data_IF_463619074970
#
_entry.id   IF_463619074970
#
_cell.length_a   1.000
_cell.length_b   1.000
_cell.length_c   1.000
_cell.angle_alpha   90.00
_cell.angle_beta   90.00
_cell.angle_gamma   90.00
#
_symmetry.space_group_name_H-M   'P 1'
#
loop_
_entity.id
_entity.type
_entity.pdbx_description
1 polymer ?
#
# COMPACT_ATOMS: atom_id res chain seq x y z
N UNK A 1 24.68 -14.25 17.85
CA UNK A 1 24.07 -13.99 17.28
C UNK A 1 23.26 -14.12 17.72
N UNK A 2 22.33 -12.43 18.02
CA UNK A 2 21.13 -12.55 18.29
C UNK A 2 20.14 -11.90 17.45
N UNK A 3 18.86 -12.66 17.35
CA UNK A 3 18.06 -12.88 16.66
C UNK A 3 16.29 -11.74 17.24
N UNK A 4 15.95 -10.95 16.25
CA UNK A 4 15.29 -10.64 16.28
C UNK A 4 13.39 -10.78 15.67
N UNK A 5 12.53 -11.66 16.06
CA UNK A 5 11.41 -12.28 15.60
C UNK A 5 9.79 -10.50 15.69
N UNK A 6 9.45 -11.44 14.15
CA UNK A 6 8.25 -10.57 14.46
C UNK A 6 7.29 -11.13 13.69
N UNK A 7 5.98 -11.66 14.47
CA UNK A 7 4.96 -12.51 13.56
C UNK A 7 4.06 -11.44 13.12
N UNK A 8 3.46 -12.03 11.80
CA UNK A 8 2.53 -11.34 11.07
C UNK A 8 1.17 -12.56 10.36
N UNK A 9 0.37 -12.01 10.94
CA UNK A 9 -0.72 -13.08 10.56
C UNK A 9 -1.67 -12.60 9.18
N UNK A 10 -1.63 -13.95 8.38
CA UNK A 10 -2.45 -13.37 7.36
C UNK A 10 -3.96 -14.50 7.28
N UNK A 11 -4.82 -13.84 6.69
CA UNK A 11 -6.20 -15.02 6.50
C UNK A 11 -5.53 -16.01 5.64
N UNK A 12 -6.16 -17.31 5.48
CA UNK A 12 -6.10 -18.04 4.71
C UNK A 12 -6.99 -19.12 4.74
N UNK A 13 -7.90 -19.40 3.30
CA UNK A 13 -8.65 -20.18 3.26
C UNK A 13 -8.20 -21.62 3.21
N UNK A 14 -8.65 -22.60 4.14
CA UNK A 14 -7.84 -24.04 4.01
C UNK A 14 -9.12 -24.79 2.78
N UNK A 15 -8.03 -25.84 2.66
CA UNK A 15 -9.17 -26.62 1.79
C UNK A 15 -10.29 -27.40 2.37
N UNK A 16 -10.75 -26.96 3.31
CA UNK A 16 -12.30 -27.35 4.06
C UNK A 16 -13.06 -26.21 3.50
N UNK A 17 -12.44 -25.02 2.98
CA UNK A 17 -13.38 -23.75 2.58
C UNK A 17 -13.26 -22.53 4.29
N UNK A 18 -12.75 -23.54 5.46
CA UNK A 18 -12.83 -22.38 7.01
C UNK A 18 -11.71 -21.69 6.94
N UNK A 19 -11.95 -20.20 7.51
CA UNK A 19 -11.26 -19.40 6.92
C UNK A 19 -10.45 -19.38 8.49
N UNK A 20 -8.81 -19.80 8.28
CA UNK A 20 -7.99 -19.63 9.30
C UNK A 20 -7.23 -18.64 8.99
N UNK A 21 -6.15 -18.45 10.16
CA UNK A 21 -5.21 -17.39 10.13
C UNK A 21 -3.63 -18.13 10.32
N UNK A 22 -2.89 -17.54 9.22
CA UNK A 22 -1.49 -18.65 9.28
C UNK A 22 -0.75 -17.18 9.70
N UNK A 23 0.07 -17.53 10.83
CA UNK A 23 1.43 -16.76 11.55
C UNK A 23 2.47 -16.77 10.49
N UNK A 24 3.53 -15.70 10.02
CA UNK A 24 4.36 -16.05 9.45
C UNK A 24 5.12 -15.22 10.48
N UNK A 25 6.63 -15.98 10.88
CA UNK A 25 7.70 -15.65 11.56
C UNK A 25 8.55 -15.36 11.04
N UNK A 26 9.03 -13.71 10.94
CA UNK A 26 10.15 -13.06 10.26
C UNK A 26 11.40 -13.00 11.20
N UNK A 27 12.27 -13.01 11.16
CA UNK A 27 13.24 -13.24 11.82
C UNK A 27 14.35 -12.23 10.91
N UNK A 28 14.62 -11.33 12.41
CA UNK A 28 15.77 -10.05 11.89
C UNK A 28 16.86 -10.61 12.55
N UNK A 29 18.35 -10.46 11.86
CA UNK A 29 19.80 -10.28 12.13
C UNK A 29 19.76 -8.96 12.83
N UNK A 30 20.93 -8.62 13.50
CA UNK A 30 21.52 -7.79 14.08
C UNK A 30 21.57 -6.40 13.31
N UNK A 31 22.38 -6.74 11.73
CA UNK A 31 22.39 -5.78 10.97
C UNK A 31 20.93 -4.90 10.17
N UNK A 32 19.96 -5.59 10.56
CA UNK A 32 18.52 -5.42 10.16
C UNK A 32 17.47 -4.90 11.68
N UNK A 33 18.34 -4.29 12.68
CA UNK A 33 17.79 -4.19 14.01
C UNK A 33 16.89 -2.66 13.81
N UNK A 34 17.63 -1.90 13.17
CA UNK A 34 16.55 -0.94 12.60
C UNK A 34 15.11 -0.96 11.92
N UNK A 35 15.77 -1.55 11.43
CA UNK A 35 14.32 -2.02 10.76
C UNK A 35 13.44 -2.86 11.43
N UNK A 36 13.62 -3.66 12.34
CA UNK A 36 12.99 -4.18 12.75
C UNK A 36 12.41 -3.47 13.99
N UNK A 37 12.76 -2.82 14.63
CA UNK A 37 13.10 -1.30 15.86
C UNK A 37 11.33 -0.95 15.19
N UNK A 38 11.41 -0.25 14.15
CA UNK A 38 10.55 0.61 13.17
C UNK A 38 9.13 -0.33 13.27
N UNK A 39 9.67 -1.96 12.52
CA UNK A 39 8.03 -2.81 11.96
C UNK A 39 7.82 -3.11 13.63
N UNK A 40 8.55 -3.31 14.31
CA UNK A 40 7.91 -3.96 15.82
C UNK A 40 6.51 -2.93 16.43
N UNK A 41 6.77 -1.45 16.11
CA UNK A 41 5.54 -1.09 16.50
C UNK A 41 4.14 -0.76 15.71
N UNK A 42 4.37 -2.04 14.29
CA UNK A 42 3.32 -2.13 13.92
C UNK A 42 2.19 -3.15 13.87
N UNK A 43 1.30 -3.17 13.51
CA UNK A 43 0.22 -4.42 14.03
C UNK A 43 0.54 -5.50 12.18
N UNK A 44 0.20 -6.64 12.77
CA UNK A 44 -0.14 -6.82 11.23
C UNK A 44 -1.10 -6.81 9.98
N UNK A 45 -1.96 -5.67 10.33
CA UNK A 45 -2.67 -5.10 9.44
C UNK A 45 -2.08 -3.60 8.50
N UNK A 46 -1.08 -3.25 9.60
CA UNK A 46 -0.28 -2.17 9.26
C UNK A 46 0.27 -2.65 8.13
N UNK A 47 1.29 -4.10 8.50
CA UNK A 47 2.71 -4.95 7.49
C UNK A 47 1.65 -5.18 6.21
N UNK A 48 0.93 -5.85 6.34
CA UNK A 48 -0.04 -5.89 5.02
C UNK A 48 -0.70 -5.03 4.49
N UNK A 49 -1.00 -3.60 4.90
CA UNK A 49 -0.97 -2.94 3.77
C UNK A 49 0.66 -1.76 3.44
N UNK A 50 1.30 -2.22 4.15
CA UNK A 50 2.97 -1.56 3.49
C UNK A 50 3.24 -2.45 2.51
N UNK A 51 2.87 -3.61 2.21
CA UNK A 51 3.68 -4.70 1.37
C UNK A 51 2.36 -4.49 0.38
N UNK A 52 1.06 -4.12 0.46
CA UNK A 52 -0.03 -3.96 -0.40
C UNK A 52 -0.45 -5.44 -0.47
N UNK A 53 -0.48 -7.12 -0.01
CA UNK A 53 -0.36 -8.42 0.06
C UNK A 53 -1.41 -8.57 1.54
N UNK A 54 -2.59 -8.83 1.30
CA UNK A 54 -3.90 -8.97 2.74
C UNK A 54 -3.97 -10.30 3.16
N UNK A 55 -4.02 -11.78 2.23
CA UNK A 55 -3.57 -12.83 2.45
C UNK A 55 -2.82 -13.51 2.45
N UNK A 56 -2.73 -15.01 2.71
CA UNK A 56 -1.72 -15.94 2.76
C UNK A 56 -1.41 -16.25 1.35
N UNK A 57 -2.56 -16.78 0.78
CA UNK A 57 -2.65 -17.31 -0.98
C UNK A 57 -1.66 -16.61 -1.74
N UNK A 58 -2.09 -14.95 -1.66
CA UNK A 58 -1.28 -13.72 -2.44
C UNK A 58 -0.11 -13.77 -2.03
N UNK A 59 0.15 -13.79 -1.19
CA UNK A 59 1.63 -13.85 -0.70
C UNK A 59 2.61 -15.00 -1.19
N UNK A 60 1.67 -16.11 -1.09
CA UNK A 60 2.71 -17.26 -2.09
C UNK A 60 2.77 -17.09 -3.41
N UNK A 61 1.85 -16.55 -4.06
CA UNK A 61 1.68 -16.49 -5.63
C UNK A 61 2.61 -15.62 -5.82
N UNK A 62 2.81 -14.24 -5.18
CA UNK A 62 3.83 -12.91 -5.03
C UNK A 62 4.88 -13.61 -5.05
N UNK A 63 5.53 -14.48 -3.97
CA UNK A 63 6.84 -15.29 -3.71
C UNK A 63 7.58 -16.20 -4.43
N UNK A 64 6.26 -17.11 -5.24
CA UNK A 64 6.76 -17.92 -6.09
C UNK A 64 7.33 -16.57 -7.68
N UNK A 65 6.03 -16.49 -8.05
CA UNK A 65 6.64 -15.51 -9.20
C UNK A 65 7.54 -14.73 -9.19
N UNK A 66 8.48 -14.26 -7.85
CA UNK A 66 9.62 -12.67 -7.61
C UNK A 66 10.75 -13.82 -7.19
N UNK A 67 10.41 -15.50 -7.52
CA UNK A 67 11.06 -16.12 -7.02
C UNK A 67 12.09 -16.19 -5.50
N UNK A 68 11.31 -15.71 -4.55
CA UNK A 68 12.35 -15.25 -3.45
C UNK A 68 10.95 -15.77 -1.82
N UNK A 69 11.70 -15.90 -0.43
CA UNK A 69 10.89 -16.63 0.05
C UNK A 69 9.86 -15.43 0.65
N UNK A 70 8.53 -16.06 0.87
CA UNK A 70 7.87 -14.97 1.88
C UNK A 70 8.27 -13.96 2.57
N UNK A 71 8.97 -14.49 3.58
CA UNK A 71 9.66 -13.85 4.38
C UNK A 71 10.81 -12.41 4.03
N UNK A 72 11.46 -13.02 3.03
CA UNK A 72 12.54 -12.06 2.45
C UNK A 72 11.70 -11.25 1.41
N UNK A 73 10.60 -11.71 0.90
CA UNK A 73 9.94 -10.64 -0.07
C UNK A 73 9.08 -9.38 1.19
N UNK A 74 8.64 -9.64 2.40
CA UNK A 74 7.67 -8.69 3.02
C UNK A 74 9.20 -7.75 3.28
N UNK A 75 10.39 -8.34 4.28
CA UNK A 75 11.46 -7.60 4.31
C UNK A 75 11.70 -6.71 3.49
N UNK A 76 11.71 -7.24 2.07
CA UNK A 76 12.14 -5.96 0.81
C UNK A 76 11.32 -4.58 0.51
N UNK A 77 10.35 -4.90 0.44
CA UNK A 77 8.84 -4.25 0.00
C UNK A 77 8.91 -3.15 1.38
N UNK A 78 8.95 -3.63 2.57
CA UNK A 78 9.02 -2.60 4.20
C UNK A 78 9.87 -1.68 3.54
N UNK A 79 11.15 -2.11 3.62
CA UNK A 79 12.33 -1.54 3.43
C UNK A 79 12.47 -0.63 2.57
N UNK A 80 12.29 -0.67 0.96
CA UNK A 80 11.65 -0.08 0.13
C UNK A 80 10.15 0.94 0.41
N UNK A 81 9.39 0.68 1.09
CA UNK A 81 8.58 1.61 1.30
C UNK A 81 8.96 2.94 2.24
N UNK A 82 9.90 2.19 3.46
CA UNK A 82 10.57 3.28 4.86
C UNK A 82 11.56 4.01 4.06
N UNK A 83 12.65 3.27 2.95
CA UNK A 83 13.04 4.31 2.34
C UNK A 83 12.52 5.37 1.49
N UNK A 84 11.67 5.19 0.96
CA UNK A 84 10.97 6.12 0.24
C UNK A 84 10.35 6.58 0.98
N UNK A 85 9.37 6.82 2.12
CA UNK A 85 8.92 7.56 3.35
C UNK A 85 9.90 8.76 3.75
N UNK A 86 10.91 8.59 3.20
CA UNK A 86 12.05 9.51 3.53
C UNK A 86 12.37 10.51 2.53
N UNK A 87 11.82 10.16 1.41
CA UNK A 87 11.61 11.28 -0.18
C UNK A 87 10.27 11.51 0.03
N UNK A 88 9.95 12.78 0.34
CA UNK A 88 8.89 13.44 0.01
C UNK A 88 9.23 14.46 -1.62
N UNK A 89 8.71 13.00 -2.35
CA UNK A 89 7.78 13.52 -3.57
C UNK A 89 7.10 14.32 -3.67
N UNK A 90 7.98 15.65 -4.11
CA UNK A 90 7.40 16.68 -4.47
C UNK A 90 6.36 16.50 -6.12
N UNK A 91 4.82 16.58 -6.36
CA UNK A 91 4.88 16.08 -7.15
C UNK A 91 4.95 17.18 -7.75
N UNK A 92 5.73 18.22 -9.16
CA UNK A 92 4.85 19.12 -9.64
C UNK A 92 3.70 18.74 -10.52
N UNK A 93 2.17 19.01 -10.17
CA UNK A 93 0.97 18.22 -10.85
C UNK A 93 1.43 19.22 -11.77
N UNK A 94 1.45 19.42 -13.38
CA UNK A 94 0.98 20.69 -14.23
C UNK A 94 -0.66 20.02 -14.88
N UNK A 95 -1.39 21.31 -13.95
CA UNK A 95 -2.60 21.30 -14.38
C UNK A 95 -3.02 21.95 -16.36
N UNK A 96 -3.49 20.83 -17.02
CA UNK A 96 -4.07 21.31 -18.41
C UNK A 96 -5.62 22.05 -18.13
N UNK A 97 -5.83 23.21 -18.46
CA UNK A 97 -7.14 23.79 -17.90
C UNK A 97 -7.72 23.54 -19.01
N UNK A 98 -7.28 23.38 -19.92
CA UNK A 98 -8.26 22.53 -21.59
C UNK A 98 -8.85 20.96 -21.67
N UNK A 99 -8.16 20.22 -20.50
CA UNK A 99 -8.32 18.98 -19.70
C UNK A 99 -9.85 19.12 -19.03
N UNK A 100 -8.98 19.99 -18.19
CA UNK A 100 -10.18 20.43 -17.27
C UNK A 100 -11.56 20.37 -17.52
N UNK A 101 -11.15 21.38 -18.22
CA UNK A 101 -12.76 22.29 -19.20
C UNK A 101 -12.97 20.96 -19.51
N UNK A 102 -12.86 20.16 -20.50
CA UNK A 102 -13.44 18.79 -20.98
C UNK A 102 -14.37 18.12 -20.02
N UNK A 103 -13.89 17.86 -19.06
CA UNK A 103 -14.07 17.11 -17.73
C UNK A 103 -15.33 17.98 -16.77
N UNK A 104 -15.32 18.88 -16.86
CA UNK A 104 -16.53 20.03 -16.32
C UNK A 104 -17.51 19.91 -17.15
N UNK A 105 -17.50 19.58 -18.72
CA UNK A 105 -18.21 19.47 -19.82
C UNK A 105 -18.95 18.48 -19.47
N UNK A 106 -18.50 17.12 -19.25
CA UNK A 106 -18.90 15.97 -18.78
C UNK A 106 -19.68 15.74 -18.32
N UNK A 107 -19.07 16.32 -16.76
CA UNK A 107 -19.27 16.01 -15.27
C UNK A 107 -21.43 16.88 -15.36
N UNK A 108 -21.15 17.79 -15.62
CA UNK A 108 -22.49 19.00 -16.76
C UNK A 108 -23.28 18.00 -17.04
N UNK A 109 -23.10 17.36 -17.66
CA UNK A 109 -24.50 16.90 -18.69
C UNK A 109 -24.90 15.37 -17.67
N UNK A 110 -24.83 15.30 -16.74
CA UNK A 110 -25.57 14.34 -15.56
C UNK A 110 -26.08 14.95 -14.41
N UNK A 111 -27.34 14.80 -14.27
CA UNK A 111 -28.10 15.44 -12.79
C UNK A 111 -27.49 14.81 -11.62
N UNK A 112 -26.58 13.90 -11.45
CA UNK A 112 -26.10 13.60 -10.17
C UNK A 112 -25.34 15.10 -9.45
N UNK A 113 -25.57 15.04 -8.27
CA UNK A 113 -25.55 16.01 -7.59
C UNK A 113 -24.32 15.91 -6.83
N UNK A 114 -23.58 14.89 -6.67
CA UNK A 114 -21.94 14.42 -6.18
C UNK A 114 -21.35 15.08 -7.80
N UNK A 115 -21.59 14.79 -8.63
CA UNK A 115 -20.86 16.07 -10.25
C UNK A 115 -20.71 17.46 -9.58
N UNK A 116 -21.66 17.56 -8.93
CA UNK A 116 -22.10 19.40 -9.13
C UNK A 116 -20.83 19.53 -8.15
N UNK A 117 -20.29 19.24 -7.01
CA UNK A 117 -19.39 19.53 -6.17
C UNK A 117 -18.05 18.97 -6.99
N UNK A 118 -17.80 17.87 -7.98
CA UNK A 118 -16.81 17.44 -8.26
C UNK A 118 -16.73 18.83 -9.57
N UNK A 119 -17.73 19.00 -10.12
CA UNK A 119 -17.33 20.14 -10.72
C UNK A 119 -16.83 21.90 -10.31
N UNK A 120 -17.49 22.34 -9.27
CA UNK A 120 -17.29 23.11 -8.38
C UNK A 120 -15.72 23.43 -8.03
N UNK A 121 -15.14 22.10 -7.41
CA UNK A 121 -13.83 21.81 -7.35
C UNK A 121 -13.18 22.16 -8.33
N UNK A 122 -12.95 21.45 -9.50
CA UNK A 122 -12.67 21.56 -10.74
C UNK A 122 -12.48 22.60 -11.72
N UNK A 123 -13.75 23.52 -11.14
CA UNK A 123 -13.67 24.89 -11.72
C UNK A 123 -12.89 25.84 -10.62
N UNK A 124 -12.91 25.60 -9.10
CA UNK A 124 -11.96 26.48 -8.48
C UNK A 124 -10.43 26.23 -8.60
N UNK A 125 -10.22 25.34 -9.16
CA UNK A 125 -8.47 24.80 -9.68
C UNK A 125 -7.95 25.80 -11.08
N UNK A 126 -8.83 25.84 -12.06
CA UNK A 126 -8.32 26.69 -12.87
C UNK A 126 -8.93 28.26 -12.66
N UNK A 127 -9.67 28.35 -12.14
CA UNK A 127 -9.92 30.05 -11.58
C UNK A 127 -9.10 30.87 -10.60
N UNK A 128 -7.78 29.83 -10.04
CA UNK A 128 -6.99 30.38 -9.04
C UNK A 128 -5.36 30.68 -9.69
N UNK A 129 -5.54 30.14 -11.21
CA UNK A 129 -4.09 30.58 -11.49
C UNK A 129 -4.79 32.26 -12.80
#
# INVERSE_FOLDING_TARGET
>A
MKRNYLSVYFPLIDGAGERRTKNLCIAFNDEEKPLFEKLQKLNSQDIKKAIAIFTYKRLMEVSEKENRKPTELIKIRLAEKLIHRGQSVKRNIEINPAVIKKWVGVLKKSDNKIYGEITDFLESIVSND
#
